data_IF_050949057825
#
_entry.id   IF_050949057825
#
_cell.length_a   1.000
_cell.length_b   1.000
_cell.length_c   1.000
_cell.angle_alpha   90.00
_cell.angle_beta   90.00
_cell.angle_gamma   90.00
#
_symmetry.space_group_name_H-M   'P 1'
#
loop_
_entity.id
_entity.type
_entity.pdbx_description
1 polymer ?
#
# COMPACT_ATOMS: atom_id res chain seq x y z
N UNK A 1 55.23 -61.69 73.17
CA UNK A 1 56.15 -61.47 72.05
C UNK A 1 55.61 -60.47 71.15
N UNK A 2 56.41 -59.19 70.59
CA UNK A 2 55.79 -58.21 69.71
C UNK A 2 55.25 -58.37 68.93
N UNK A 3 54.80 -57.37 67.85
CA UNK A 3 54.75 -55.86 67.82
C UNK A 3 53.49 -55.05 67.31
N UNK A 4 53.42 -54.00 68.21
CA UNK A 4 53.48 -52.16 67.37
C UNK A 4 51.88 -52.15 66.12
N UNK A 5 51.34 -51.29 66.54
CA UNK A 5 50.55 -50.86 66.11
C UNK A 5 51.02 -49.22 65.88
N UNK A 6 51.13 -48.60 64.66
CA UNK A 6 50.72 -47.09 64.34
C UNK A 6 51.22 -46.97 63.11
N UNK A 7 49.91 -46.90 61.83
CA UNK A 7 49.58 -46.05 61.24
C UNK A 7 50.56 -45.80 60.12
N UNK A 8 50.36 -45.86 58.80
CA UNK A 8 50.72 -45.42 57.90
C UNK A 8 49.38 -44.64 56.63
N UNK A 9 49.97 -43.68 56.17
CA UNK A 9 49.30 -42.88 55.47
C UNK A 9 48.76 -43.36 54.10
N UNK A 10 47.46 -43.41 54.41
CA UNK A 10 46.67 -43.85 53.08
C UNK A 10 46.78 -42.49 51.86
N UNK A 11 47.30 -42.46 50.62
CA UNK A 11 47.31 -41.52 50.01
C UNK A 11 45.85 -40.86 49.14
N UNK A 12 45.73 -39.77 49.15
CA UNK A 12 43.85 -39.10 48.66
C UNK A 12 44.33 -39.72 47.05
N UNK A 13 43.16 -40.11 46.64
CA UNK A 13 42.32 -40.55 45.26
C UNK A 13 42.50 -39.36 44.26
N UNK A 14 43.21 -38.97 43.28
CA UNK A 14 42.98 -37.79 42.55
C UNK A 14 41.20 -37.51 42.60
N UNK A 15 40.79 -36.04 41.92
CA UNK A 15 39.40 -36.20 41.19
C UNK A 15 39.30 -36.30 40.19
N UNK A 16 38.28 -37.41 39.61
CA UNK A 16 37.62 -37.98 38.70
C UNK A 16 37.94 -36.38 37.58
N UNK A 17 38.22 -36.61 36.39
CA UNK A 17 38.16 -35.61 35.41
C UNK A 17 36.95 -35.86 34.94
N UNK A 18 36.39 -35.07 34.61
CA UNK A 18 34.67 -34.69 34.37
C UNK A 18 34.48 -34.73 33.13
N UNK A 19 34.50 -36.12 32.02
CA UNK A 19 34.92 -36.83 30.91
C UNK A 19 34.25 -35.67 29.85
N UNK A 20 34.81 -35.76 28.37
CA UNK A 20 34.26 -34.55 27.73
C UNK A 20 32.67 -34.97 26.82
N UNK A 21 31.91 -36.14 27.89
CA UNK A 21 30.73 -36.64 27.46
C UNK A 21 29.64 -35.43 28.55
N UNK A 22 29.79 -34.62 29.24
CA UNK A 22 28.93 -33.75 29.59
C UNK A 22 28.89 -32.49 29.01
N UNK A 23 30.00 -32.01 28.76
CA UNK A 23 30.40 -30.81 27.68
C UNK A 23 29.43 -31.01 26.07
N UNK A 24 29.45 -32.18 25.86
CA UNK A 24 28.28 -32.56 24.51
C UNK A 24 26.82 -32.66 24.92
N UNK A 25 26.25 -33.01 25.67
CA UNK A 25 25.28 -33.17 26.30
C UNK A 25 24.45 -31.60 25.95
N UNK A 26 25.18 -30.98 27.16
CA UNK A 26 25.11 -29.49 27.67
C UNK A 26 24.98 -28.64 26.47
N UNK A 27 25.90 -29.07 25.33
CA UNK A 27 26.22 -28.41 24.02
C UNK A 27 24.88 -28.68 23.58
N UNK A 28 24.45 -29.78 22.68
CA UNK A 28 23.47 -30.60 22.69
C UNK A 28 21.71 -29.84 22.95
N UNK A 29 22.08 -29.40 24.23
CA UNK A 29 20.94 -29.17 24.75
C UNK A 29 20.39 -27.77 24.18
N UNK A 30 21.64 -26.88 24.64
CA UNK A 30 21.62 -25.33 24.17
C UNK A 30 21.28 -24.95 23.15
N UNK A 31 21.52 -25.72 21.91
CA UNK A 31 21.47 -26.24 20.46
C UNK A 31 19.86 -26.24 20.21
N UNK A 32 19.27 -27.54 21.02
CA UNK A 32 17.98 -27.44 21.05
C UNK A 32 17.24 -26.54 21.23
N UNK A 33 17.57 -25.91 22.49
CA UNK A 33 16.47 -24.77 23.09
C UNK A 33 17.00 -23.93 21.68
N UNK A 34 17.90 -23.54 21.28
CA UNK A 34 17.72 -22.75 19.95
C UNK A 34 16.85 -22.63 18.93
N UNK A 35 17.45 -23.84 18.61
CA UNK A 35 15.89 -24.01 17.43
C UNK A 35 14.99 -24.20 18.15
N UNK A 36 14.74 -24.75 19.17
CA UNK A 36 13.02 -24.57 19.75
C UNK A 36 12.68 -23.12 19.43
N UNK A 37 13.51 -22.29 20.29
CA UNK A 37 13.32 -20.49 20.27
C UNK A 37 13.42 -20.26 18.79
N UNK A 38 14.21 -20.86 17.70
CA UNK A 38 13.85 -20.25 16.30
C UNK A 38 12.66 -20.46 15.40
N UNK A 39 12.42 -21.79 15.81
CA UNK A 39 10.97 -22.41 15.27
C UNK A 39 9.51 -21.66 16.65
N UNK A 40 9.78 -21.49 17.15
CA UNK A 40 8.27 -20.81 18.00
C UNK A 40 8.82 -19.23 17.06
N UNK A 41 9.77 -18.73 17.04
CA UNK A 41 10.03 -17.34 16.52
C UNK A 41 9.30 -17.30 15.04
N UNK A 42 10.00 -18.60 14.21
CA UNK A 42 9.59 -18.49 12.91
C UNK A 42 8.01 -18.85 12.76
N UNK A 43 7.57 -19.37 12.98
CA UNK A 43 5.85 -19.96 12.90
C UNK A 43 4.97 -19.16 14.07
N UNK A 44 5.24 -18.11 14.74
CA UNK A 44 4.24 -17.50 15.40
C UNK A 44 4.82 -15.93 14.47
N UNK A 45 6.05 -15.22 14.04
CA UNK A 45 6.24 -14.25 13.96
C UNK A 45 6.64 -14.32 12.46
N UNK A 46 7.20 -14.88 11.59
CA UNK A 46 7.86 -14.83 10.63
C UNK A 46 7.56 -15.88 9.21
N UNK A 47 6.26 -17.36 9.60
CA UNK A 47 6.33 -17.76 8.57
C UNK A 47 5.23 -17.47 7.63
N UNK A 48 4.06 -16.60 8.03
CA UNK A 48 3.26 -15.53 7.44
C UNK A 48 3.86 -14.94 6.66
N UNK A 49 4.53 -13.67 7.00
CA UNK A 49 5.41 -12.59 6.33
C UNK A 49 5.74 -13.50 4.79
N UNK A 50 7.16 -14.39 5.29
CA UNK A 50 7.69 -15.25 4.66
C UNK A 50 6.94 -15.93 3.30
N UNK A 51 6.02 -16.51 4.26
CA UNK A 51 5.21 -17.17 3.07
C UNK A 51 4.55 -16.28 1.74
N UNK A 52 3.93 -15.24 2.55
CA UNK A 52 3.91 -13.97 1.31
C UNK A 52 4.60 -13.01 0.53
N UNK A 53 5.86 -13.01 1.15
CA UNK A 53 6.59 -12.27 0.30
C UNK A 53 7.45 -13.10 -1.02
N UNK A 54 7.44 -14.50 -0.76
CA UNK A 54 8.00 -15.79 -1.52
C UNK A 54 6.73 -15.86 -2.36
N UNK A 55 5.30 -15.66 -2.37
CA UNK A 55 4.34 -16.48 -2.82
C UNK A 55 4.05 -17.81 -2.73
N UNK A 56 4.39 -17.95 -1.36
CA UNK A 56 4.43 -19.69 -0.86
C UNK A 56 3.01 -19.96 -0.62
N UNK A 57 2.67 -20.96 -1.45
CA UNK A 57 0.99 -21.68 -1.46
C UNK A 57 0.40 -20.85 -2.50
N UNK A 58 0.65 -19.75 -2.95
CA UNK A 58 -0.04 -19.19 -4.01
C UNK A 58 0.52 -20.18 -5.43
N UNK A 59 -0.77 -20.40 -6.27
CA UNK A 59 -0.84 -20.61 -7.40
C UNK A 59 -0.91 -19.54 -8.32
N UNK A 60 -0.20 -18.82 -8.85
CA UNK A 60 0.15 -17.51 -10.18
C UNK A 60 -0.45 -17.95 -11.30
N UNK A 61 -1.63 -17.57 -12.15
CA UNK A 61 -1.89 -18.34 -13.38
C UNK A 61 -1.46 -17.11 -14.82
N UNK A 62 -1.16 -17.93 -15.56
CA UNK A 62 -0.83 -16.66 -16.83
C UNK A 62 -1.75 -15.84 -16.71
N UNK A 63 -1.95 -15.30 -18.26
CA UNK A 63 -2.75 -14.08 -18.14
C UNK A 63 -3.53 -14.57 -19.12
N UNK A 64 -3.55 -15.51 -19.99
CA UNK A 64 -4.12 -16.47 -20.91
C UNK A 64 -5.20 -16.94 -20.41
N UNK A 65 -5.09 -17.47 -18.99
CA UNK A 65 -6.33 -17.93 -18.27
C UNK A 65 -7.42 -17.57 -17.67
N UNK A 66 -7.71 -16.15 -17.95
CA UNK A 66 -8.13 -15.13 -18.13
C UNK A 66 -9.07 -14.51 -18.83
N UNK A 67 -10.53 -14.04 -18.87
CA UNK A 67 -11.48 -13.95 -20.55
C UNK A 67 -11.26 -12.34 -20.21
N UNK A 68 -9.99 -11.68 -20.38
CA UNK A 68 -10.08 -10.51 -20.68
C UNK A 68 -8.89 -10.29 -21.97
N UNK A 69 -9.40 -9.26 -22.49
CA UNK A 69 -8.33 -8.70 -23.97
C UNK A 69 -7.63 -7.50 -23.45
N UNK A 70 -5.98 -8.09 -23.17
CA UNK A 70 -5.55 -7.10 -22.41
C UNK A 70 -4.84 -5.83 -23.34
N UNK A 71 -4.44 -4.56 -23.42
CA UNK A 71 -3.56 -3.45 -24.26
C UNK A 71 -2.73 -2.35 -22.79
N UNK A 72 -1.28 -2.34 -23.48
CA UNK A 72 -0.91 -1.30 -22.76
C UNK A 72 -1.28 0.24 -23.25
N UNK A 73 -1.67 1.10 -22.16
CA UNK A 73 -1.49 2.25 -22.81
C UNK A 73 -0.18 3.11 -22.32
N UNK A 74 0.72 3.32 -23.34
CA UNK A 74 2.29 3.82 -23.23
C UNK A 74 2.11 5.70 -23.73
N UNK A 75 1.91 5.78 -22.96
CA UNK A 75 1.93 7.84 -22.84
C UNK A 75 3.26 8.36 -21.85
N UNK A 76 4.41 9.25 -22.45
CA UNK A 76 4.76 9.96 -20.77
C UNK A 76 4.15 10.72 -19.70
N UNK A 77 2.63 10.89 -20.00
CA UNK A 77 1.75 11.63 -19.06
C UNK A 77 0.92 10.60 -18.53
N UNK A 78 1.15 9.08 -18.74
CA UNK A 78 0.42 7.89 -18.17
C UNK A 78 1.42 7.38 -17.84
N UNK A 79 2.57 7.33 -16.89
CA UNK A 79 3.94 6.90 -16.21
C UNK A 79 3.57 6.90 -14.69
N UNK A 80 3.86 5.90 -14.16
CA UNK A 80 3.98 6.17 -12.89
C UNK A 80 2.93 6.32 -11.93
N UNK A 81 1.36 6.28 -12.94
CA UNK A 81 0.23 6.39 -11.96
C UNK A 81 0.12 5.30 -10.73
N UNK A 82 0.26 5.89 -9.61
CA UNK A 82 0.33 5.07 -8.56
C UNK A 82 -1.14 4.96 -8.07
N UNK A 83 -1.93 5.53 -8.41
CA UNK A 83 -3.78 5.92 -8.15
C UNK A 83 -4.45 6.28 -9.48
N UNK A 84 -5.31 5.93 -9.34
CA UNK A 84 -6.65 6.01 -9.97
C UNK A 84 -7.83 6.10 -9.25
N UNK A 85 -8.70 6.85 -10.05
CA UNK A 85 -10.18 7.03 -9.62
C UNK A 85 -10.76 7.47 -10.61
N UNK A 86 -12.62 6.85 -10.75
CA UNK A 86 -13.27 6.73 -11.91
C UNK A 86 -14.44 7.89 -11.13
N UNK A 87 -14.83 8.59 -12.00
CA UNK A 87 -15.74 9.42 -12.07
C UNK A 87 -16.49 8.86 -12.85
N UNK A 88 -17.60 8.03 -12.38
CA UNK A 88 -19.12 6.54 -13.09
C UNK A 88 -19.53 8.07 -13.60
N UNK A 89 -19.87 9.24 -12.79
CA UNK A 89 -21.27 9.93 -13.82
C UNK A 89 -20.25 10.80 -14.43
N UNK A 90 -19.26 11.26 -15.29
CA UNK A 90 -18.60 11.95 -16.34
C UNK A 90 -17.82 11.16 -17.02
N UNK A 91 -17.68 9.58 -16.78
CA UNK A 91 -17.08 8.87 -17.61
C UNK A 91 -15.49 8.91 -18.13
N UNK A 92 -15.25 9.69 -17.07
CA UNK A 92 -13.45 10.37 -16.75
C UNK A 92 -12.60 8.96 -15.70
N UNK A 93 -11.91 8.46 -16.00
CA UNK A 93 -11.00 8.25 -15.45
C UNK A 93 -9.66 9.46 -15.18
N UNK A 94 -9.54 9.67 -13.76
CA UNK A 94 -8.17 10.15 -13.16
C UNK A 94 -7.12 9.26 -12.75
N UNK A 95 -5.91 9.79 -12.76
CA UNK A 95 -4.57 9.30 -12.47
C UNK A 95 -3.77 10.20 -11.69
N UNK A 96 -3.20 9.63 -10.72
CA UNK A 96 -1.97 10.68 -10.58
C UNK A 96 -0.66 10.05 -10.39
N UNK A 97 -0.24 10.58 -11.73
CA UNK A 97 0.81 10.54 -12.89
C UNK A 97 2.69 11.34 -12.20
N UNK A 98 3.35 10.79 -12.73
CA UNK A 98 4.92 11.27 -12.55
C UNK A 98 5.51 10.47 -13.37
N UNK A 99 6.68 10.70 -13.40
CA UNK A 99 8.32 10.36 -13.91
C UNK A 99 8.55 8.81 -13.20
N UNK A 100 8.52 7.12 -13.67
CA UNK A 100 9.14 6.60 -12.94
C UNK A 100 10.85 6.49 -12.51
N UNK A 101 11.44 7.54 -12.65
CA UNK A 101 12.71 7.90 -12.31
C UNK A 101 12.31 8.66 -10.88
N UNK A 102 11.38 9.67 -11.15
CA UNK A 102 10.69 10.26 -9.96
C UNK A 102 10.66 9.09 -8.76
N UNK A 103 10.21 8.37 -8.78
CA UNK A 103 9.88 7.26 -8.05
C UNK A 103 11.16 6.36 -7.79
N UNK A 104 11.78 6.22 -7.92
CA UNK A 104 13.38 5.38 -7.57
C UNK A 104 13.90 6.50 -6.79
N UNK A 105 13.97 7.60 -7.56
CA UNK A 105 14.92 8.42 -5.88
C UNK A 105 13.72 8.93 -4.84
N UNK A 106 12.67 9.35 -5.45
CA UNK A 106 11.73 10.17 -3.79
C UNK A 106 10.05 9.57 -4.38
N UNK A 107 10.07 8.16 -3.11
CA UNK A 107 9.10 7.87 -3.20
C UNK A 107 9.31 7.21 -1.01
N UNK A 108 8.48 8.04 -0.38
CA UNK A 108 8.91 8.10 1.04
C UNK A 108 8.00 6.61 1.47
N UNK A 109 6.91 6.05 0.64
CA UNK A 109 6.46 4.94 1.05
C UNK A 109 7.64 3.63 0.96
N UNK A 110 8.44 3.76 0.08
CA UNK A 110 9.54 2.89 -0.57
C UNK A 110 10.63 3.61 0.25
N UNK A 111 10.75 4.06 1.15
CA UNK A 111 12.18 5.00 1.69
C UNK A 111 13.29 5.63 0.86
N UNK A 112 12.78 6.47 -0.56
CA UNK A 112 13.45 6.93 -0.67
C UNK A 112 13.33 8.23 -0.80
N UNK A 113 14.47 9.35 -0.45
CA UNK A 113 14.21 10.40 -0.34
C UNK A 113 15.22 11.32 -1.11
N UNK A 114 15.24 11.28 -2.11
CA UNK A 114 16.83 11.90 -3.15
C UNK A 114 15.99 12.59 -3.67
N UNK A 115 16.10 14.45 -3.34
CA UNK A 115 15.38 15.37 -3.61
C UNK A 115 15.53 16.05 -4.92
N UNK A 116 16.86 15.78 -5.25
CA UNK A 116 16.99 15.83 -6.77
C UNK A 116 16.46 15.37 -8.28
N UNK A 117 16.56 14.15 -7.41
CA UNK A 117 15.72 13.00 -8.24
C UNK A 117 13.94 13.16 -8.64
N UNK A 118 13.56 14.02 -7.82
CA UNK A 118 12.04 14.86 -8.22
C UNK A 118 11.70 15.01 -9.88
N UNK A 119 11.01 14.78 -10.22
CA UNK A 119 10.18 14.74 -11.43
C UNK A 119 10.00 16.52 -11.27
N UNK A 120 9.19 17.00 -10.08
CA UNK A 120 8.67 18.44 -10.12
C UNK A 120 7.17 18.62 -10.98
N UNK A 121 7.04 17.73 -11.94
CA UNK A 121 6.25 17.66 -12.58
C UNK A 121 5.01 16.86 -12.84
N UNK A 122 4.73 16.17 -11.52
CA UNK A 122 3.47 15.18 -10.77
C UNK A 122 2.17 15.68 -10.86
N UNK A 123 1.31 15.22 -11.95
CA UNK A 123 -0.02 15.62 -12.20
C UNK A 123 -1.27 14.82 -12.10
N UNK A 124 -2.54 15.27 -12.21
CA UNK A 124 -3.60 14.92 -12.54
C UNK A 124 -3.91 14.51 -14.27
N UNK A 125 -3.48 13.24 -14.49
CA UNK A 125 -3.87 12.83 -15.81
C UNK A 125 -5.77 12.46 -15.76
N UNK A 126 -5.94 13.05 -17.18
CA UNK A 126 -7.92 12.55 -17.25
C UNK A 126 -8.02 11.82 -18.56
N UNK A 127 -8.70 10.81 -18.88
CA UNK A 127 -8.98 9.82 -19.64
C UNK A 127 -10.70 9.47 -19.95
N UNK A 128 -10.96 9.98 -21.13
CA UNK A 128 -12.43 9.60 -21.41
C UNK A 128 -12.88 8.51 -21.67
N UNK A 129 -12.95 7.75 -20.86
CA UNK A 129 -13.04 5.95 -21.11
C UNK A 129 -13.73 5.38 -22.10
N UNK A 130 -15.16 5.95 -22.43
CA UNK A 130 -16.38 5.43 -23.41
C UNK A 130 -15.52 6.22 -24.99
N UNK A 131 -14.56 7.42 -24.89
CA UNK A 131 -13.90 7.76 -26.33
C UNK A 131 -12.36 7.41 -26.47
N UNK A 132 -12.33 6.36 -27.20
CA UNK A 132 -10.77 6.12 -27.03
C UNK A 132 -9.79 6.91 -27.98
N UNK A 133 -10.65 7.48 -29.12
CA UNK A 133 -9.64 8.50 -30.19
C UNK A 133 -9.30 7.07 -31.46
N UNK A 134 -8.75 8.05 -32.02
CA UNK A 134 -7.67 7.61 -32.83
C UNK A 134 -6.81 7.12 -32.99
N UNK A 135 -6.11 7.70 -31.78
CA UNK A 135 -4.87 6.91 -31.35
C UNK A 135 -4.79 6.28 -29.98
N UNK A 136 -5.96 6.17 -29.37
CA UNK A 136 -6.23 4.81 -28.55
C UNK A 136 -5.73 5.20 -27.01
N UNK A 137 -5.62 6.56 -27.12
CA UNK A 137 -5.30 7.55 -25.53
C UNK A 137 -6.58 7.85 -25.05
N UNK A 138 -7.78 7.55 -25.29
CA UNK A 138 -8.40 8.17 -24.39
C UNK A 138 -8.97 9.32 -24.37
N UNK A 139 -8.99 10.41 -25.69
CA UNK A 139 -8.83 11.98 -25.20
C UNK A 139 -7.85 12.06 -24.05
N UNK A 140 -6.41 11.73 -23.39
CA UNK A 140 -5.83 12.22 -22.80
C UNK A 140 -5.29 13.21 -22.08
N UNK A 141 -5.65 14.15 -21.33
CA UNK A 141 -4.80 15.49 -20.83
C UNK A 141 -4.22 15.82 -19.62
N UNK A 142 -3.34 16.34 -19.64
CA UNK A 142 -2.80 16.76 -18.11
C UNK A 142 -3.74 17.41 -17.36
N UNK A 143 -4.19 17.47 -16.47
CA UNK A 143 -5.17 18.79 -15.68
C UNK A 143 -4.44 19.90 -15.06
N UNK A 144 -3.83 20.69 -15.55
CA UNK A 144 -2.94 22.21 -14.77
C UNK A 144 -3.62 22.40 -13.82
N UNK A 145 -2.61 22.85 -12.93
CA UNK A 145 -3.15 23.38 -11.49
C UNK A 145 -3.03 24.95 -11.92
N UNK A 146 -4.20 25.25 -11.31
CA UNK A 146 -4.27 26.95 -11.03
C UNK A 146 -3.09 27.80 -10.42
N UNK A 147 -2.91 29.31 -10.87
CA UNK A 147 -1.51 29.31 -11.03
C UNK A 147 -1.83 30.05 -9.06
N UNK A 148 -3.02 30.16 -8.52
CA UNK A 148 -3.37 30.39 -6.96
C UNK A 148 -1.86 29.43 -6.00
N UNK A 149 -1.25 27.84 -6.47
CA UNK A 149 -0.97 27.32 -6.24
C UNK A 149 0.35 27.37 -6.18
N UNK A 150 1.49 27.74 -5.43
CA UNK A 150 2.48 28.08 -5.09
C UNK A 150 3.80 27.11 -4.99
N UNK A 151 3.41 26.02 -4.17
CA UNK A 151 3.83 24.65 -3.98
C UNK A 151 4.41 23.73 -5.55
N UNK A 152 5.47 22.39 -4.91
CA UNK A 152 5.26 21.40 -5.77
C UNK A 152 4.50 20.30 -5.83
N UNK A 153 4.61 19.36 -6.45
CA UNK A 153 3.35 18.05 -6.42
C UNK A 153 4.07 17.20 -6.48
N UNK A 154 4.19 16.27 -5.30
CA UNK A 154 5.05 15.02 -5.42
C UNK A 154 3.63 13.76 -4.99
N UNK A 155 2.96 13.66 -5.55
CA UNK A 155 1.77 12.69 -5.63
C UNK A 155 1.46 11.36 -5.44
N UNK A 156 0.52 11.05 -4.72
CA UNK A 156 0.33 9.54 -4.48
C UNK A 156 -1.18 9.21 -4.43
N UNK A 157 -1.55 8.79 -3.29
CA UNK A 157 -2.85 7.93 -3.25
C UNK A 157 -4.04 9.60 -3.34
N UNK A 158 -5.27 9.20 -3.94
CA UNK A 158 -5.96 10.72 -4.05
C UNK A 158 -7.50 9.98 -3.88
N UNK A 159 -8.06 10.66 -3.72
CA UNK A 159 -10.51 10.19 -3.77
C UNK A 159 -10.37 11.53 -4.07
N UNK A 160 -11.74 11.66 -4.48
CA UNK A 160 -11.89 12.66 -5.43
C UNK A 160 -14.19 12.39 -5.10
N UNK A 161 -14.64 13.90 -4.81
CA UNK A 161 -16.21 13.93 -4.96
C UNK A 161 -16.98 14.58 -4.96
N UNK A 162 -17.98 14.79 -5.78
CA UNK A 162 -18.77 16.13 -5.90
C UNK A 162 -19.20 16.82 -4.71
N UNK A 163 -18.73 18.65 -4.46
CA UNK A 163 -19.21 19.12 -3.73
C UNK A 163 -19.42 20.73 -4.77
N UNK A 164 -20.87 21.41 -4.01
CA UNK A 164 -21.44 22.10 -4.59
C UNK A 164 -21.41 22.01 -6.24
N UNK A 165 -21.92 21.05 -7.30
CA UNK A 165 -21.44 20.69 -8.10
C UNK A 165 -20.00 20.82 -8.98
N UNK A 166 -18.86 20.75 -8.24
CA UNK A 166 -17.31 20.62 -8.71
C UNK A 166 -16.74 19.42 -8.08
N UNK A 167 -16.00 18.85 -9.16
CA UNK A 167 -15.35 17.98 -8.49
C UNK A 167 -14.37 18.30 -7.43
N UNK A 168 -14.33 18.05 -6.30
CA UNK A 168 -13.07 18.48 -5.32
C UNK A 168 -12.38 16.84 -5.20
N UNK A 169 -10.96 16.58 -5.31
CA UNK A 169 -9.84 16.02 -4.97
C UNK A 169 -9.13 17.00 -3.67
N UNK A 170 -8.92 15.48 -2.73
CA UNK A 170 -8.01 15.08 -1.73
C UNK A 170 -6.99 14.28 -2.21
N UNK A 171 -6.06 15.39 -2.52
CA UNK A 171 -4.46 14.47 -2.81
C UNK A 171 -3.38 14.29 -2.24
N UNK A 172 -2.81 12.89 -1.71
CA UNK A 172 -1.95 12.89 -0.84
C UNK A 172 -0.55 13.66 -1.89
N UNK A 173 0.22 14.81 -1.14
CA UNK A 173 1.55 15.06 -1.38
C UNK A 173 2.50 15.13 -0.81
N UNK A 174 3.65 13.94 -1.12
CA UNK A 174 5.13 14.17 -0.83
C UNK A 174 5.68 15.04 -0.60
N UNK A 175 5.84 16.28 -0.17
CA UNK A 175 6.29 17.64 -0.57
C UNK A 175 8.15 17.32 0.01
N UNK A 176 9.29 17.93 -0.42
CA UNK A 176 10.24 18.13 0.58
C UNK A 176 10.09 18.68 1.71
N UNK A 177 10.58 18.47 2.99
CA UNK A 177 11.15 19.27 3.79
C UNK A 177 11.67 20.74 3.19
N UNK A 178 11.16 22.12 3.73
CA UNK A 178 11.77 23.69 3.65
C UNK A 178 11.89 24.06 4.71
N UNK A 179 13.19 25.17 4.52
CA UNK A 179 13.53 25.82 5.86
C UNK A 179 12.18 27.13 5.67
N UNK A 180 11.48 26.87 6.73
CA UNK A 180 10.17 27.78 7.04
C UNK A 180 10.70 29.48 6.96
N UNK A 181 11.80 30.03 7.25
CA UNK A 181 11.84 31.31 6.69
C UNK A 181 12.51 31.69 5.63
N UNK A 182 13.09 30.82 4.70
CA UNK A 182 13.59 31.38 3.14
C UNK A 182 12.70 30.18 2.27
N UNK A 183 11.64 29.48 2.52
CA UNK A 183 10.74 28.71 2.14
C UNK A 183 11.66 27.42 1.00
N UNK A 184 13.36 27.62 1.41
CA UNK A 184 14.19 26.68 0.38
C UNK A 184 13.83 25.13 0.89
N UNK A 185 14.50 24.41 -0.48
CA UNK A 185 14.11 23.03 -0.05
C UNK A 185 15.16 22.57 0.67
N UNK A 186 14.88 21.51 1.75
CA UNK A 186 16.24 21.22 2.58
C UNK A 186 16.31 19.90 2.25
N UNK A 187 17.16 19.47 1.18
CA UNK A 187 18.04 17.99 0.94
C UNK A 187 18.57 17.11 2.13
N UNK A 188 18.08 17.07 3.18
CA UNK A 188 18.13 16.09 4.00
C UNK A 188 17.29 14.98 4.42
N UNK A 189 17.70 13.55 3.70
CA UNK A 189 17.18 12.47 3.83
C UNK A 189 16.64 11.90 4.85
N UNK A 190 17.09 12.58 6.45
CA UNK A 190 16.87 12.11 7.38
C UNK A 190 15.84 12.54 8.03
N UNK A 191 15.24 13.62 7.63
CA UNK A 191 14.21 14.66 7.92
C UNK A 191 12.82 13.54 6.80
N UNK A 192 13.06 12.93 6.20
CA UNK A 192 11.84 12.88 5.24
C UNK A 192 10.77 13.64 4.70
N UNK A 193 10.05 12.96 4.30
CA UNK A 193 9.27 13.85 3.34
C UNK A 193 7.96 14.84 4.50
N UNK A 194 8.12 16.11 3.88
CA UNK A 194 6.92 16.97 4.79
C UNK A 194 5.81 16.65 4.03
N UNK A 195 5.09 15.51 3.90
CA UNK A 195 4.02 15.12 3.04
C UNK A 195 2.45 15.53 3.54
N UNK A 196 1.96 15.83 2.85
CA UNK A 196 0.21 16.87 3.35
C UNK A 196 -0.91 16.10 2.14
N UNK A 197 -1.81 16.47 2.82
CA UNK A 197 -3.10 16.50 1.70
C UNK A 197 -3.49 17.32 1.19
N UNK A 198 -3.55 17.25 0.34
CA UNK A 198 -3.82 19.20 -0.68
C UNK A 198 -5.97 18.54 -0.88
N UNK A 199 -6.18 19.98 -1.04
CA UNK A 199 -7.59 19.33 -1.15
C UNK A 199 -7.81 20.95 -2.74
N UNK A 200 -8.28 20.13 -3.60
CA UNK A 200 -8.18 21.03 -5.15
C UNK A 200 -10.06 20.87 -5.26
N UNK A 201 -10.24 21.92 -6.08
CA UNK A 201 -11.52 22.24 -7.10
C UNK A 201 -11.26 21.90 -8.42
N UNK A 202 -11.68 21.11 -9.16
CA UNK A 202 -11.74 20.96 -10.75
C UNK A 202 -12.69 21.89 -11.46
N UNK A 203 -12.29 23.22 -11.70
CA UNK A 203 -12.72 24.29 -12.56
C UNK A 203 -13.67 23.80 -13.78
N UNK A 204 -15.06 23.49 -13.75
CA UNK A 204 -15.86 22.55 -14.73
C UNK A 204 -15.14 23.76 -16.31
N UNK A 205 -14.83 25.22 -16.18
CA UNK A 205 -14.88 25.74 -17.54
C UNK A 205 -13.64 26.07 -17.34
N UNK A 206 -13.21 26.16 -16.70
CA UNK A 206 -11.32 25.94 -17.05
C UNK A 206 -10.44 24.57 -16.88
N UNK A 207 -10.69 23.96 -17.07
CA UNK A 207 -10.38 22.41 -16.68
C UNK A 207 -9.17 22.66 -15.69
N UNK A 208 -8.89 23.52 -14.62
CA UNK A 208 -7.93 23.31 -13.81
C UNK A 208 -8.39 23.16 -12.69
N UNK A 209 -7.45 22.26 -11.67
CA UNK A 209 -7.38 22.32 -10.42
C UNK A 209 -7.10 23.24 -9.39
N UNK A 210 -8.08 24.24 -9.17
CA UNK A 210 -8.30 25.23 -8.27
C UNK A 210 -7.80 24.74 -6.62
N UNK A 211 -6.50 25.22 -6.31
CA UNK A 211 -6.11 24.74 -4.68
C UNK A 211 -7.28 25.78 -3.76
N UNK A 212 -7.86 24.52 -2.89
CA UNK A 212 -8.89 25.39 -1.78
C UNK A 212 -7.98 25.15 -0.61
N UNK A 213 -7.03 23.59 -0.13
CA UNK A 213 -6.84 23.83 1.22
C UNK A 213 -5.44 22.96 1.01
N UNK A 214 -4.61 23.21 1.91
CA UNK A 214 -3.45 22.18 2.14
C UNK A 214 -3.41 21.62 3.89
N UNK A 215 -3.71 20.49 3.86
CA UNK A 215 -4.03 20.02 5.21
C UNK A 215 -2.50 19.39 5.92
N UNK A 216 -2.29 19.84 6.99
CA UNK A 216 -0.86 19.45 7.69
C UNK A 216 -1.31 19.19 8.87
N UNK A 217 -0.78 18.19 9.44
CA UNK A 217 -0.61 17.55 10.73
C UNK A 217 -0.04 16.36 11.28
N UNK A 218 0.85 16.55 12.73
CA UNK A 218 1.49 15.73 12.85
C UNK A 218 1.23 13.96 13.25
N UNK A 219 -0.20 13.98 12.72
CA UNK A 219 -0.51 12.64 12.58
C UNK A 219 -0.97 11.91 11.41
N UNK A 220 -0.44 12.85 10.35
CA UNK A 220 0.40 12.63 8.91
C UNK A 220 1.57 12.40 9.08
N UNK A 221 1.75 11.33 9.09
CA UNK A 221 3.67 10.83 9.39
C UNK A 221 4.02 10.84 7.89
N UNK A 222 3.68 9.67 7.33
CA UNK A 222 3.79 8.52 6.01
C UNK A 222 2.44 8.66 5.02
N UNK A 223 1.57 9.01 4.81
CA UNK A 223 0.40 9.09 4.18
C UNK A 223 0.77 8.28 3.40
N UNK A 224 -0.24 7.30 2.63
CA UNK A 224 -0.64 6.20 1.53
C UNK A 224 -1.49 6.63 0.38
N UNK A 225 -2.71 5.94 1.20
CA UNK A 225 -4.33 6.18 0.68
C UNK A 225 -4.99 7.55 1.79
N UNK A 226 -5.78 7.50 0.94
CA UNK A 226 -7.05 8.42 1.50
C UNK A 226 -8.23 8.42 0.79
N UNK A 227 -9.69 8.52 1.54
CA UNK A 227 -10.89 8.18 0.89
C UNK A 227 -11.57 8.88 1.89
N UNK A 228 -12.58 9.98 1.31
CA UNK A 228 -13.50 11.00 1.92
C UNK A 228 -14.98 10.34 2.46
N UNK A 229 -14.99 11.30 3.62
CA UNK A 229 -16.64 10.78 4.21
C UNK A 229 -17.62 11.68 3.38
N UNK A 230 -19.06 10.85 3.70
CA UNK A 230 -20.32 11.09 3.17
C UNK A 230 -20.29 12.46 2.85
N UNK A 231 -20.04 13.48 4.06
CA UNK A 231 -20.46 14.85 4.09
C UNK A 231 -19.29 15.48 3.58
N UNK A 232 -18.18 14.71 3.05
CA UNK A 232 -17.35 15.84 2.20
C UNK A 232 -16.72 16.62 3.19
N UNK A 233 -16.49 16.13 4.23
CA UNK A 233 -15.65 17.30 5.86
C UNK A 233 -15.06 16.48 5.94
N UNK A 234 -15.08 15.23 6.83
CA UNK A 234 -14.26 14.17 7.06
C UNK A 234 -13.44 13.43 5.88
N UNK A 235 -12.27 12.96 6.35
CA UNK A 235 -11.29 11.90 5.46
C UNK A 235 -10.82 11.28 6.32
N UNK A 236 -10.67 10.03 5.90
CA UNK A 236 -9.83 8.92 6.39
C UNK A 236 -7.64 8.95 5.73
N UNK A 237 -6.94 9.12 6.12
CA UNK A 237 -5.31 8.67 5.24
C UNK A 237 -4.90 7.42 5.99
N UNK A 238 -4.06 6.60 5.78
CA UNK A 238 -3.50 5.13 6.44
C UNK A 238 -2.29 6.51 5.96
N UNK A 239 -1.27 5.82 7.37
CA UNK A 239 -0.06 5.67 7.15
C UNK A 239 0.62 4.21 7.56
N UNK A 240 1.71 4.56 5.92
CA UNK A 240 1.92 2.94 6.04
C UNK A 240 3.56 2.45 6.89
N UNK A 241 3.62 3.58 7.96
CA UNK A 241 4.89 3.24 8.68
C UNK A 241 4.64 4.45 9.57
N UNK A 242 4.62 4.07 10.99
CA UNK A 242 5.39 4.83 12.36
C UNK A 242 6.20 6.27 12.08
N UNK A 243 6.76 5.82 11.44
CA UNK A 243 7.69 7.04 11.39
C UNK A 243 7.83 7.88 9.75
N UNK A 244 8.13 9.26 9.76
CA UNK A 244 8.99 9.70 8.28
C UNK A 244 10.21 8.81 8.12
N UNK A 245 10.71 8.75 9.23
CA UNK A 245 12.07 7.91 8.66
C UNK A 245 12.60 6.93 9.84
N UNK A 246 13.45 6.46 9.53
CA UNK A 246 14.52 5.24 10.45
C UNK A 246 15.38 4.25 10.16
N UNK A 247 16.20 3.76 11.08
CA UNK A 247 17.17 2.90 10.70
C UNK A 247 16.45 1.41 10.82
N UNK A 248 15.32 1.38 11.45
CA UNK A 248 14.12 0.60 11.77
C UNK A 248 13.02 0.41 10.99
N UNK A 249 13.01 1.42 10.03
CA UNK A 249 11.71 1.78 9.35
C UNK A 249 11.49 0.40 8.20
N UNK A 250 12.75 0.05 7.41
CA UNK A 250 12.48 -0.90 6.60
C UNK A 250 12.16 -2.43 7.44
N UNK A 251 12.37 -3.11 8.49
CA UNK A 251 11.72 -3.96 9.30
C UNK A 251 10.12 -4.03 9.21
N UNK A 252 9.84 -2.83 9.16
CA UNK A 252 8.37 -2.48 9.37
C UNK A 252 7.77 -3.87 8.58
N UNK A 253 8.65 -4.07 6.79
CA UNK A 253 7.84 -4.90 6.25
C UNK A 253 7.57 -6.31 7.07
N UNK A 254 8.27 -7.01 8.15
CA UNK A 254 8.14 -8.09 8.77
C UNK A 254 7.22 -7.81 10.01
N UNK A 255 7.11 -6.61 11.00
CA UNK A 255 6.75 -6.58 12.31
C UNK A 255 5.74 -6.30 11.98
N UNK A 256 5.42 -5.35 11.07
CA UNK A 256 4.43 -4.58 11.18
C UNK A 256 4.44 -2.92 11.51
N UNK A 257 3.43 -2.07 11.43
CA UNK A 257 3.58 -0.37 11.56
C UNK A 257 2.29 0.20 10.83
N UNK A 258 2.13 1.37 10.99
CA UNK A 258 1.10 2.29 10.47
C UNK A 258 0.32 2.45 11.32
N UNK A 259 -0.65 3.61 10.77
CA UNK A 259 -2.05 4.03 10.78
C UNK A 259 -2.64 4.48 10.51
N UNK A 260 -4.11 4.51 10.52
CA UNK A 260 -5.31 5.19 10.35
C UNK A 260 -6.04 6.62 11.08
N UNK A 261 -5.43 7.61 10.66
CA UNK A 261 -5.58 8.91 10.69
C UNK A 261 -7.23 9.44 10.01
N UNK A 262 -8.14 10.11 11.11
CA UNK A 262 -9.10 10.80 10.45
C UNK A 262 -8.80 12.19 10.76
N UNK A 263 -9.53 13.55 9.18
CA UNK A 263 -9.45 14.31 9.26
C UNK A 263 -10.60 15.45 8.85
N UNK A 264 -9.92 16.49 9.03
CA UNK A 264 -11.26 17.10 8.93
C UNK A 264 -10.97 18.30 8.09
N UNK A 265 -11.61 18.34 7.11
CA UNK A 265 -11.03 19.48 5.69
C UNK A 265 -11.31 20.80 6.57
N UNK A 266 -12.41 21.29 7.12
CA UNK A 266 -12.82 22.74 7.24
C UNK A 266 -11.49 23.14 8.25
N UNK A 267 -10.95 22.58 9.46
CA UNK A 267 -10.29 22.87 10.36
C UNK A 267 -8.98 22.02 10.14
N UNK A 268 -8.39 21.46 9.32
CA UNK A 268 -7.13 20.63 8.83
C UNK A 268 -6.66 20.04 10.17
N UNK A 269 -7.51 19.49 11.25
CA UNK A 269 -7.22 18.87 12.56
C UNK A 269 -7.77 17.19 12.06
N UNK A 270 -6.01 16.44 12.99
CA UNK A 270 -6.33 15.01 12.59
C UNK A 270 -6.25 14.35 13.88
N UNK A 271 -6.65 13.33 13.58
CA UNK A 271 -6.35 12.20 14.62
C UNK A 271 -6.31 10.86 14.90
N UNK A 272 -5.43 10.50 15.63
CA UNK A 272 -5.45 8.77 15.26
C UNK A 272 -6.33 8.54 15.40
N UNK A 273 -7.12 8.13 14.29
CA UNK A 273 -8.32 6.82 14.64
C UNK A 273 -7.93 5.29 14.76
N UNK A 274 -6.67 4.87 14.23
CA UNK A 274 -6.82 3.30 14.49
C UNK A 274 -4.88 3.22 14.56
N UNK A 275 -4.42 2.59 15.52
CA UNK A 275 -3.11 2.31 15.58
C UNK A 275 -2.79 0.65 15.73
N UNK A 276 -3.86 0.10 16.15
CA UNK A 276 -3.38 -1.24 16.83
C UNK A 276 -3.23 -2.36 15.68
N UNK A 277 -2.42 -3.64 15.68
CA UNK A 277 -2.68 -4.00 14.52
C UNK A 277 -2.56 -4.15 13.29
N UNK A 278 -1.72 -2.88 13.25
CA UNK A 278 -1.34 -2.11 11.69
C UNK A 278 -0.35 -3.02 11.14
N UNK A 279 -0.77 -3.15 9.68
CA UNK A 279 0.65 -4.17 8.74
C UNK A 279 0.60 -3.77 7.32
N UNK A 280 1.49 -2.30 7.27
CA UNK A 280 1.76 -1.32 6.77
C UNK A 280 0.40 -0.90 5.63
N UNK A 281 -0.15 -0.02 6.74
CA UNK A 281 -1.90 0.28 5.79
C UNK A 281 -1.65 0.83 4.72
N UNK A 282 -2.08 0.59 3.04
CA UNK A 282 -1.68 1.19 2.21
C UNK A 282 -3.35 1.67 1.44
N UNK A 283 -4.02 1.19 0.19
CA UNK A 283 -5.01 1.77 0.01
C UNK A 283 -6.30 1.93 1.31
N UNK A 284 -6.81 2.59 1.24
CA UNK A 284 -8.53 3.04 1.94
C UNK A 284 -9.46 3.18 1.03
N UNK A 285 -10.50 2.83 1.04
CA UNK A 285 -12.06 2.89 0.41
C UNK A 285 -12.96 2.91 1.06
N UNK A 286 -14.04 4.46 1.11
CA UNK A 286 -15.09 3.86 1.90
C UNK A 286 -16.11 3.63 1.00
N UNK A 287 -16.84 2.17 1.60
CA UNK A 287 -18.13 1.31 0.48
C UNK A 287 -19.13 2.27 0.86
N UNK A 288 -20.09 1.85 -0.47
CA UNK A 288 -21.12 2.15 0.03
C UNK A 288 -22.31 2.22 1.02
N UNK A 289 -21.92 0.98 1.46
CA UNK A 289 -22.12 0.45 3.22
C UNK A 289 -22.22 1.49 4.62
N UNK A 290 -20.61 2.28 4.15
CA UNK A 290 -20.44 3.40 5.19
C UNK A 290 -19.01 2.42 5.54
N UNK A 291 -18.46 1.55 5.59
CA UNK A 291 -17.63 0.75 6.25
C UNK A 291 -16.59 1.45 5.41
N UNK A 292 -15.02 1.47 6.11
CA UNK A 292 -13.98 1.80 5.34
C UNK A 292 -13.04 0.65 5.69
N UNK A 293 -12.69 -0.08 4.22
CA UNK A 293 -11.52 -0.89 3.83
C UNK A 293 -10.35 -0.22 3.53
N UNK A 294 -9.71 -0.92 4.35
CA UNK A 294 -8.20 -0.93 3.98
C UNK A 294 -7.16 -1.62 3.81
N UNK A 295 -6.07 -2.14 2.94
CA UNK A 295 -5.15 -3.06 2.46
C UNK A 295 -4.41 -2.74 3.77
N UNK A 296 -3.89 -3.98 4.08
CA UNK A 296 -2.63 -4.78 5.03
C UNK A 296 -1.89 -5.22 4.03
N UNK A 297 -0.55 -4.35 3.80
CA UNK A 297 -0.19 -4.83 2.60
C UNK A 297 0.91 -6.31 2.42
N UNK A 298 1.35 -5.85 3.85
CA UNK A 298 2.43 -7.07 4.33
C UNK A 298 1.79 -8.13 5.06
N UNK A 299 0.45 -8.20 5.74
CA UNK A 299 -0.78 -9.14 6.42
C UNK A 299 -1.26 -10.03 5.02
N UNK A 300 -1.23 -9.44 3.92
CA UNK A 300 -2.10 -10.01 2.97
C UNK A 300 -3.45 -10.26 3.21
N UNK A 301 -4.77 -9.19 3.92
CA UNK A 301 -5.38 -9.05 4.16
C UNK A 301 -5.81 -7.90 3.86
N UNK A 302 -7.61 -7.40 3.61
CA UNK A 302 -8.20 -6.29 3.59
C UNK A 302 -8.81 -6.19 5.16
N UNK A 303 -8.34 -5.48 5.61
CA UNK A 303 -9.58 -5.30 7.05
C UNK A 303 -10.74 -3.98 7.28
N UNK A 304 -11.70 -4.27 7.86
CA UNK A 304 -13.47 -3.36 7.94
C UNK A 304 -13.24 -3.28 8.79
N UNK A 305 -13.69 -1.27 8.84
CA UNK A 305 -13.72 -0.59 9.75
C UNK A 305 -14.98 0.43 9.79
N UNK A 306 -15.47 0.14 11.26
CA UNK A 306 -16.10 1.16 11.50
C UNK A 306 -15.73 2.25 12.38
N UNK A 307 -16.49 3.47 11.83
CA UNK A 307 -15.98 4.43 12.24
C UNK A 307 -17.17 5.21 13.46
N UNK A 308 -16.71 5.86 14.51
CA UNK A 308 -17.58 6.51 15.60
C UNK A 308 -17.28 7.38 15.92
N UNK A 309 -17.63 8.56 15.64
CA UNK A 309 -17.17 9.46 16.43
C UNK A 309 -15.92 9.79 15.25
N UNK A 310 -14.85 10.51 15.66
CA UNK A 310 -13.20 10.04 15.00
C UNK A 310 -12.27 8.97 14.66
N UNK A 311 -12.70 7.49 15.65
CA UNK A 311 -12.14 6.48 16.08
C UNK A 311 -12.82 5.33 14.82
N UNK A 312 -11.60 4.96 14.59
CA UNK A 312 -11.90 3.63 13.48
C UNK A 312 -12.18 2.38 14.09
N UNK A 313 -13.28 1.65 14.93
CA UNK A 313 -13.05 0.38 15.27
C UNK A 313 -12.98 -1.36 13.82
N UNK A 314 -11.94 -1.56 13.98
CA UNK A 314 -12.09 -3.14 13.20
C UNK A 314 -13.20 -3.56 13.62
N UNK A 315 -14.35 -4.40 12.35
CA UNK A 315 -15.28 -5.18 12.53
C UNK A 315 -15.13 -6.43 11.78
N UNK A 316 -14.37 -6.49 10.86
CA UNK A 316 -14.02 -8.02 10.06
C UNK A 316 -12.58 -7.64 9.77
N UNK A 317 -12.50 -9.21 9.01
CA UNK A 317 -11.14 -8.97 7.63
C UNK A 317 -10.85 -10.41 6.76
N UNK A 318 -10.83 -9.57 6.15
CA UNK A 318 -10.75 -10.39 4.73
C UNK A 318 -9.45 -10.90 4.14
N UNK A 319 -8.93 -12.36 4.53
CA UNK A 319 -7.95 -12.66 4.04
C UNK A 319 -7.82 -12.81 2.86
N UNK A 320 -7.05 -12.20 1.95
CA UNK A 320 -6.88 -12.38 0.29
C UNK A 320 -5.56 -13.35 0.24
N UNK A 321 -4.41 -13.83 1.30
CA UNK A 321 -3.77 -14.12 1.13
C UNK A 321 -2.68 -14.18 0.04
N UNK A 322 -2.24 -12.92 -0.54
CA UNK A 322 -1.35 -12.27 -1.08
C UNK A 322 -1.12 -11.15 -0.92
N UNK A 323 0.33 -10.43 -1.05
CA UNK A 323 0.37 -8.70 -0.44
C UNK A 323 -0.77 -8.32 -1.19
N UNK A 324 -1.41 -7.06 -0.77
CA UNK A 324 -2.55 -6.19 -1.50
C UNK A 324 -1.72 -4.97 -1.53
N UNK A 325 -2.04 -3.73 -2.04
CA UNK A 325 -1.55 -2.32 -2.40
C UNK A 325 -2.90 -1.76 -2.44
N UNK A 326 -3.36 -0.44 -3.17
CA UNK A 326 -4.13 0.26 -2.81
C UNK A 326 -5.77 -0.56 -3.69
N UNK A 327 -6.96 -0.02 -3.01
CA UNK A 327 -8.27 -0.51 -3.42
C UNK A 327 -9.11 0.92 -3.81
N UNK A 328 -10.27 -0.19 -4.78
CA UNK A 328 -11.14 0.74 -5.32
C UNK A 328 -12.63 0.44 -5.14
N UNK A 329 -13.71 1.10 -5.15
CA UNK A 329 -14.66 0.98 -5.32
C UNK A 329 -15.42 0.93 -6.93
N UNK A 330 -16.33 0.16 -7.59
CA UNK A 330 -17.20 0.37 -8.60
C UNK A 330 -18.08 0.29 -7.94
N UNK A 331 -19.67 1.10 -9.05
CA UNK A 331 -20.64 1.32 -8.89
C UNK A 331 -21.69 -0.27 -8.52
N UNK A 332 -20.90 -1.32 -8.91
CA UNK A 332 -22.16 -2.61 -8.19
C UNK A 332 -21.53 -2.73 -6.41
N UNK A 333 -21.02 -1.29 -5.97
CA UNK A 333 -20.27 -1.65 -4.41
C UNK A 333 -19.26 -2.39 -3.89
N UNK A 334 -18.79 -3.22 -5.21
CA UNK A 334 -17.43 -4.58 -4.75
C UNK A 334 -16.38 -3.14 -4.56
N UNK A 335 -15.16 -4.39 -3.80
CA UNK A 335 -13.98 -3.44 -3.33
C UNK A 335 -13.15 -4.23 -4.38
N UNK A 336 -12.43 -3.36 -5.36
CA UNK A 336 -11.10 -4.14 -5.97
C UNK A 336 -9.96 -3.93 -5.52
N UNK A 337 -9.24 -4.88 -5.14
CA UNK A 337 -7.80 -5.06 -4.41
C UNK A 337 -6.87 -5.38 -5.56
N UNK A 338 -5.60 -4.67 -5.46
CA UNK A 338 -4.68 -4.79 -6.24
C UNK A 338 -3.73 -5.52 -5.36
N UNK A 339 -3.15 -6.73 -5.87
CA UNK A 339 -2.39 -7.55 -5.16
C UNK A 339 -1.41 -7.79 -6.08
N UNK A 340 0.07 -8.29 -5.36
CA UNK A 340 1.25 -9.08 -5.85
C UNK A 340 1.31 -10.57 -5.48
N UNK A 341 1.49 -11.25 -6.65
CA UNK A 341 1.83 -12.62 -6.49
C UNK A 341 2.94 -13.42 -5.70
N UNK A 342 4.37 -12.30 -6.28
CA UNK A 342 5.47 -12.43 -5.49
C UNK A 342 5.85 -10.90 -5.83
N UNK A 343 5.79 -10.49 -3.75
CA UNK A 343 5.93 -9.50 -3.61
C UNK A 343 7.82 -8.96 -3.63
N UNK A 344 8.57 -9.85 -3.43
CA UNK A 344 9.98 -9.98 -3.50
C UNK A 344 10.20 -9.43 -5.01
N UNK A 345 9.10 -9.34 -5.99
CA UNK A 345 10.36 -8.28 -7.26
C UNK A 345 9.67 -7.44 -7.83
N UNK A 346 8.66 -6.77 -6.71
CA UNK A 346 8.15 -5.46 -6.70
C UNK A 346 9.45 -4.54 -7.17
N UNK A 347 10.54 -4.80 -5.56
CA UNK A 347 11.54 -3.32 -5.38
C UNK A 347 12.32 -3.42 -6.60
N UNK A 348 13.07 -4.60 -7.36
CA UNK A 348 13.77 -4.51 -8.94
C UNK A 348 12.95 -3.91 -10.30
N UNK A 349 11.80 -3.84 -9.67
CA UNK A 349 10.37 -3.49 -11.02
C UNK A 349 10.51 -1.87 -10.74
N UNK A 350 10.68 -1.31 -9.28
CA UNK A 350 11.04 0.10 -8.91
C UNK A 350 12.49 0.32 -9.75
N UNK A 351 13.18 -0.13 -9.48
CA UNK A 351 14.69 0.18 -9.83
C UNK A 351 14.81 0.17 -11.27
N UNK A 352 14.66 -0.79 -11.73
CA UNK A 352 14.20 -0.86 -13.19
C UNK A 352 12.89 -0.92 -13.92
N UNK A 353 12.73 0.19 -14.18
CA UNK A 353 11.43 0.04 -14.41
C UNK A 353 10.68 -0.21 -16.20
N UNK A 354 11.69 0.08 -16.98
CA UNK A 354 11.79 0.31 -18.42
C UNK A 354 11.81 -1.45 -18.85
N UNK A 355 12.23 -2.35 -17.62
CA UNK A 355 12.88 -3.78 -17.75
C UNK A 355 12.23 -4.76 -17.44
N UNK A 356 11.82 -4.43 -16.14
CA UNK A 356 11.28 -5.27 -15.29
C UNK A 356 10.35 -4.99 -14.44
N UNK A 357 9.11 -5.59 -14.91
CA UNK A 357 7.61 -5.41 -14.37
C UNK A 357 7.13 -6.68 -13.15
N UNK A 358 6.78 -6.93 -12.13
CA UNK A 358 6.75 -7.38 -11.36
C UNK A 358 5.01 -8.65 -11.33
N UNK A 359 5.30 -9.63 -11.38
CA UNK A 359 3.51 -10.51 -11.48
C UNK A 359 2.16 -9.17 -10.43
N UNK A 360 1.60 -9.62 -10.98
CA UNK A 360 0.19 -8.79 -10.47
C UNK A 360 -1.14 -9.11 -10.97
N UNK A 361 -1.77 -8.94 -9.58
CA UNK A 361 -3.27 -9.78 -9.46
C UNK A 361 -4.32 -8.63 -9.34
N UNK A 362 -5.46 -8.55 -10.02
CA UNK A 362 -6.62 -8.21 -9.33
C UNK A 362 -7.66 -8.96 -9.05
N UNK A 363 -8.22 -8.78 -7.67
CA UNK A 363 -9.08 -9.29 -6.79
C UNK A 363 -10.42 -8.13 -6.86
N UNK A 364 -11.45 -8.89 -6.70
CA UNK A 364 -12.50 -8.25 -6.20
C UNK A 364 -13.20 -8.63 -5.23
N UNK A 365 -13.80 -7.77 -4.24
CA UNK A 365 -14.25 -8.38 -2.70
C UNK A 365 -15.99 -8.58 -2.77
N UNK A 366 -16.63 -9.55 -3.20
CA UNK A 366 -18.21 -9.19 -3.53
C UNK A 366 -18.79 -9.41 -2.37
N UNK A 367 -19.92 -8.54 -1.33
CA UNK A 367 -20.84 -9.13 -0.97
C UNK A 367 -21.19 -10.03 -0.78
N UNK A 368 -21.64 -11.38 0.26
CA UNK A 368 -22.70 -12.57 -0.10
C UNK A 368 -23.57 -11.75 0.30
N UNK A 369 -24.74 -12.08 -0.70
CA UNK A 369 -26.52 -11.43 -0.45
C UNK A 369 -27.15 -12.01 0.67
N UNK A 370 -26.64 -13.24 1.20
CA UNK A 370 -27.35 -14.19 2.72
C UNK A 370 -26.57 -13.13 4.01
N UNK A 371 -25.55 -12.67 4.13
CA UNK A 371 -25.08 -12.08 5.15
C UNK A 371 -25.46 -10.85 5.20
N UNK A 372 -26.89 -10.12 4.07
CA UNK A 372 -27.42 -8.98 5.29
C UNK A 372 -28.25 -9.56 6.14
N UNK A 373 -28.64 -10.82 6.39
CA UNK A 373 -29.28 -11.79 7.45
C UNK A 373 -28.77 -12.09 8.67
N UNK A 374 -27.20 -12.30 8.42
CA UNK A 374 -26.50 -12.87 9.56
C UNK A 374 -25.32 -11.92 9.84
N UNK A 375 -25.58 -11.24 11.00
CA UNK A 375 -24.66 -9.94 11.16
C UNK A 375 -23.15 -9.93 10.88
N UNK A 376 -23.03 -9.03 10.37
CA UNK A 376 -21.35 -8.99 10.22
C UNK A 376 -20.10 -9.51 10.94
N UNK A 377 -19.56 -10.57 10.14
CA UNK A 377 -18.98 -11.41 10.37
C UNK A 377 -17.63 -12.17 9.25
N UNK A 378 -17.20 -13.13 10.00
CA UNK A 378 -16.07 -13.68 8.96
C UNK A 378 -16.66 -14.92 8.13
N UNK A 379 -16.20 -14.51 6.42
CA UNK A 379 -17.03 -15.19 5.33
C UNK A 379 -18.50 -14.02 4.70
N UNK A 380 -18.44 -12.94 5.26
CA UNK A 380 -19.77 -12.36 4.24
C UNK A 380 -18.80 -11.82 2.89
N UNK A 381 -18.06 -12.27 2.31
CA UNK A 381 -17.30 -11.94 1.06
C UNK A 381 -17.27 -13.42 0.49
N UNK A 382 -17.25 -12.98 -0.95
CA UNK A 382 -16.64 -13.70 -2.17
C UNK A 382 -15.33 -13.12 -2.67
N UNK A 383 -14.24 -13.62 -2.50
CA UNK A 383 -12.70 -12.96 -3.07
C UNK A 383 -13.00 -13.89 -4.65
N UNK A 384 -13.22 -13.01 -5.68
CA UNK A 384 -13.27 -13.28 -7.20
C UNK A 384 -11.77 -12.95 -7.09
N UNK A 385 -11.12 -13.46 -7.95
CA UNK A 385 -9.64 -13.11 -9.10
C UNK A 385 -9.94 -12.67 -10.46
N UNK A 386 -10.25 -11.49 -10.49
CA UNK A 386 -10.98 -11.16 -11.67
C UNK A 386 -9.37 -11.00 -13.66
N UNK A 387 -8.35 -10.92 -12.85
CA UNK A 387 -7.29 -11.07 -13.49
C UNK A 387 -6.05 -11.54 -13.08
N UNK A 388 -5.03 -11.80 -13.58
CA UNK A 388 -3.67 -12.22 -13.10
C UNK A 388 -2.49 -12.48 -14.07
N UNK A 389 -1.28 -11.88 -13.82
CA UNK A 389 0.00 -12.10 -14.66
C UNK A 389 0.69 -12.49 -14.61
N UNK A 390 0.98 -13.67 -14.15
CA UNK A 390 1.92 -14.47 -13.76
C UNK A 390 3.71 -14.08 -14.31
N UNK A 391 3.44 -14.38 -15.61
CA UNK A 391 4.86 -13.76 -15.83
C UNK A 391 4.61 -12.34 -16.48
N UNK A 392 3.93 -11.67 -15.92
CA UNK A 392 4.52 -9.66 -16.27
C UNK A 392 4.45 -9.73 -17.30
N UNK A 393 3.33 -10.14 -18.10
CA UNK A 393 4.00 -9.71 -19.70
C UNK A 393 2.77 -8.80 -20.03
N UNK A 394 1.84 -7.99 -19.60
CA UNK A 394 1.32 -6.99 -19.73
C UNK A 394 0.30 -6.16 -19.28
N UNK A 395 0.05 -6.52 -18.23
CA UNK A 395 -0.10 -5.94 -17.36
C UNK A 395 1.25 -5.33 -16.09
N UNK A 396 0.90 -3.82 -15.79
CA UNK A 396 1.85 -3.00 -14.80
C UNK A 396 2.21 -4.15 -13.77
N UNK A 397 3.57 -3.29 -12.79
CA UNK A 397 3.26 -3.82 -11.94
C UNK A 397 1.98 -3.33 -11.09
N UNK A 398 1.06 -4.15 -11.01
CA UNK A 398 0.03 -3.23 -10.81
C UNK A 398 -0.42 -2.88 -8.92
N UNK A 399 -0.43 -1.86 -8.82
CA UNK A 399 -0.71 -1.27 -7.54
C UNK A 399 -2.14 -0.43 -7.04
N UNK A 400 -3.22 -0.61 -8.40
CA UNK A 400 -4.62 -0.09 -8.56
C UNK A 400 -5.10 -0.55 -9.29
N UNK A 401 -6.17 -1.45 -9.38
CA UNK A 401 -7.37 -1.61 -10.17
C UNK A 401 -8.55 -1.10 -9.99
N UNK A 402 -9.07 -0.38 -10.84
CA UNK A 402 -9.96 0.45 -11.25
C UNK A 402 -11.30 -0.26 -11.96
N UNK A 403 -12.21 -0.81 -12.09
CA UNK A 403 -13.73 -1.61 -12.75
C UNK A 403 -14.71 -0.88 -13.19
N UNK A 404 -15.11 -0.13 -14.38
CA UNK A 404 -16.16 0.01 -14.91
C UNK A 404 -17.21 -1.15 -14.99
N UNK A 405 -17.94 -0.74 -13.57
CA UNK A 405 -18.81 -2.04 -14.07
C UNK A 405 -19.64 -2.05 -15.03
N UNK A 406 -20.26 -1.20 -15.93
CA UNK A 406 -20.59 -1.05 -16.63
C UNK A 406 -20.37 -1.54 -18.48
N UNK A 407 -19.04 -1.81 -18.94
CA UNK A 407 -18.51 -2.48 -19.94
C UNK A 407 -17.59 -3.77 -19.29
N UNK A 408 -17.28 -4.08 -17.74
CA UNK A 408 -16.88 -4.86 -17.01
C UNK A 408 -14.97 -4.31 -17.63
N UNK A 409 -14.90 -3.22 -18.04
CA UNK A 409 -13.22 -3.25 -18.42
C UNK A 409 -12.78 -2.69 -17.35
N UNK A 410 -11.12 -3.08 -17.33
CA UNK A 410 -10.67 -2.93 -15.94
C UNK A 410 -9.39 -2.03 -16.13
N UNK A 411 -9.10 -1.09 -15.81
CA UNK A 411 -7.89 0.12 -15.85
C UNK A 411 -6.92 0.07 -14.48
N UNK A 412 -5.53 -0.70 -15.22
CA UNK A 412 -4.51 -0.92 -13.96
C UNK A 412 -3.55 -0.15 -14.55
N UNK A 413 -2.91 0.58 -12.90
CA UNK A 413 -2.01 1.05 -12.99
C UNK A 413 -0.66 0.96 -11.70
N UNK A 414 0.43 1.17 -12.10
CA UNK A 414 1.87 1.04 -11.15
C UNK A 414 2.14 2.31 -11.11
N UNK A 415 3.10 1.77 -9.26
CA UNK A 415 3.75 3.15 -9.21
C UNK A 415 5.23 3.43 -9.28
N UNK A 416 5.65 2.48 -10.63
CA UNK A 416 6.61 3.05 -11.32
C UNK A 416 6.61 2.49 -12.65
N UNK A 417 5.93 2.04 -13.22
CA UNK A 417 5.43 1.22 -14.53
C UNK A 417 5.27 2.36 -15.36
N UNK A 418 5.65 2.03 -16.63
CA UNK A 418 5.67 3.19 -17.73
C UNK A 418 4.72 3.07 -18.71
N UNK A 419 3.84 2.49 -18.35
CA UNK A 419 2.45 2.70 -18.90
C UNK A 419 1.32 2.05 -18.15
N UNK A 420 0.06 2.46 -18.24
CA UNK A 420 -1.02 1.62 -17.72
C UNK A 420 -1.54 0.07 -18.75
N UNK A 421 -2.10 -0.66 -17.73
CA UNK A 421 -2.85 -1.55 -18.47
C UNK A 421 -4.29 -1.15 -18.83
N UNK A 422 -5.00 -1.47 -19.55
CA UNK A 422 -6.23 -1.63 -20.05
C UNK A 422 -6.79 -2.97 -20.58
N UNK A 423 -7.48 -3.66 -20.08
CA UNK A 423 -8.20 -5.17 -19.88
C UNK A 423 -9.80 -4.90 -19.74
N UNK A 424 -10.37 -5.11 -21.34
CA UNK A 424 -11.47 -5.56 -21.91
C UNK A 424 -12.02 -6.89 -21.76
N UNK A 425 -13.11 -7.60 -21.06
CA UNK A 425 -14.17 -8.59 -20.80
C UNK A 425 -14.02 -9.10 -23.01
N UNK A 426 -13.57 -10.18 -22.79
CA UNK A 426 -13.72 -11.09 -24.56
C UNK A 426 -15.44 -11.27 -24.48
N UNK A 427 -15.43 -10.82 -25.90
CA UNK A 427 -17.06 -11.22 -26.51
C UNK A 427 -17.31 -12.76 -26.16
#
# INVERSE_FOLDING_TARGET
>A
MAPSEKSSKVPSTPPEAEGPKDTVAHFLFRWALLILALSVLYKTYLHNTVSLMFGLGNTALPIEDFDYSCERLQHTDLQACEHLWLDHQSRKLYAACTTPESRSAWSPGGNKYNVSGRAGSDHIAVLNIDEPGADGLYGLKKVEVAAGFTSTLDLHGFDAKRVNGRLRFWIINHKPPVNETTGEIIADPSLGANSTVEIFDLNPKSNQLEHVKTVFDPAIIAPNGVTVDKDAIGFAVTNDHNSKVGRFRDLEIFTGGGSIVHCQSDTGRCNFAAVQDMKFPNGIVRGSDGLYYVAHSVGGFVAVYKLSGETLSKVDEINVKMTVDNLSVDEEGNVLVAAFPVPLKVPASVEKPYSVNAPATALMLQKRLDSESQGQGIGAYNIVKLIEDRDAKILPTTTIVVRDAKSGTLFLSGVASPFMAICKPRP
#
